data_IF_750376615319
#
_entry.id   IF_750376615319
#
_cell.length_a   1.000
_cell.length_b   1.000
_cell.length_c   1.000
_cell.angle_alpha   90.00
_cell.angle_beta   90.00
_cell.angle_gamma   90.00
#
_symmetry.space_group_name_H-M   'P 1'
#
loop_
_entity.id
_entity.type
_entity.pdbx_description
1 polymer ?
#
# COMPACT_ATOMS: atom_id res chain seq x y z
N UNK A 1 -2.91 -1.70 49.24
CA UNK A 1 -4.26 -1.73 47.78
C UNK A 1 -3.38 -1.13 46.33
N UNK A 2 -2.76 -1.65 45.92
CA UNK A 2 -1.85 -1.45 44.51
C UNK A 2 -2.85 -1.23 43.56
N UNK A 3 -3.04 0.43 43.10
CA UNK A 3 -3.55 0.73 41.69
C UNK A 3 -3.55 -0.43 40.58
N UNK A 4 -4.05 -0.99 39.74
CA UNK A 4 -3.93 -2.00 39.17
C UNK A 4 -4.21 -0.78 37.71
N UNK A 5 -3.15 -0.20 37.31
CA UNK A 5 -3.21 0.58 35.79
C UNK A 5 -3.75 -0.62 34.79
N UNK A 6 -4.43 -0.53 34.23
CA UNK A 6 -5.16 -1.08 33.05
C UNK A 6 -3.92 -0.58 31.83
N UNK A 7 -3.26 -1.04 31.31
CA UNK A 7 -2.25 -1.29 30.36
C UNK A 7 -3.16 -0.70 29.27
N UNK A 8 -3.35 0.22 28.58
CA UNK A 8 -4.14 0.35 27.34
C UNK A 8 -3.07 0.59 26.46
N UNK A 9 -2.88 -0.07 25.25
CA UNK A 9 -2.43 -0.55 23.84
C UNK A 9 -2.30 1.26 23.33
N UNK A 10 -1.35 1.48 23.24
CA UNK A 10 -1.78 3.19 22.70
C UNK A 10 -1.74 2.46 21.32
N UNK A 11 -3.20 2.78 20.08
CA UNK A 11 -3.27 2.59 19.32
C UNK A 11 -2.25 2.89 17.95
N UNK A 12 -1.60 2.06 17.77
CA UNK A 12 -0.77 1.77 16.82
C UNK A 12 -1.35 2.53 15.22
N UNK A 13 -1.30 3.63 15.23
CA UNK A 13 -2.07 4.24 13.36
C UNK A 13 -0.83 3.45 12.53
N UNK A 14 -1.18 2.36 12.39
CA UNK A 14 -0.15 1.43 11.26
C UNK A 14 -0.62 2.04 10.24
N UNK A 15 -0.02 3.07 9.44
CA UNK A 15 -0.05 3.18 8.09
C UNK A 15 -0.01 2.02 7.47
N UNK A 16 -0.73 1.92 7.22
CA UNK A 16 -1.25 0.56 6.28
C UNK A 16 -1.08 0.44 4.98
N UNK A 17 -0.06 -0.45 4.82
CA UNK A 17 0.19 -0.13 3.35
C UNK A 17 -0.91 -0.15 2.31
N UNK A 18 -0.83 0.75 1.50
CA UNK A 18 -1.52 1.48 0.81
C UNK A 18 -2.16 0.14 0.15
N UNK A 19 -0.94 -0.16 -0.77
CA UNK A 19 -1.55 -1.50 -1.93
C UNK A 19 -1.96 -2.59 -1.02
N UNK A 20 -2.13 -2.54 -0.01
CA UNK A 20 -3.08 -3.71 1.10
C UNK A 20 -4.96 -2.94 1.38
N UNK A 21 -4.64 -1.74 1.31
CA UNK A 21 -6.30 -1.13 1.42
C UNK A 21 -6.98 -1.84 0.95
N UNK A 22 -8.28 -2.24 1.29
CA UNK A 22 -9.95 -2.46 0.71
C UNK A 22 -9.60 -2.17 -0.43
N UNK A 23 -10.53 -2.77 -1.66
CA UNK A 23 -11.26 -2.79 -2.89
C UNK A 23 -12.38 -3.63 -3.00
N UNK A 24 -13.26 -2.87 -4.01
CA UNK A 24 -14.75 -2.91 -4.37
C UNK A 24 -14.20 -3.63 -5.84
N UNK A 25 -14.93 -5.00 -6.49
CA UNK A 25 -14.59 -5.20 -7.47
C UNK A 25 -15.96 -5.18 -8.33
N UNK A 26 -16.04 -4.88 -9.32
CA UNK A 26 -17.05 -4.92 -10.49
C UNK A 26 -17.91 -5.28 -10.15
N UNK A 27 -18.27 -6.84 -9.27
CA UNK A 27 -19.70 -7.67 -8.93
C UNK A 27 -19.36 -7.25 -7.55
N UNK A 28 -19.42 -6.16 -6.77
CA UNK A 28 -19.56 -5.91 -5.52
C UNK A 28 -18.69 -6.62 -4.54
N UNK A 29 -18.05 -7.32 -5.12
CA UNK A 29 -17.02 -8.18 -4.06
C UNK A 29 -16.09 -7.26 -3.29
N UNK A 30 -15.99 -7.49 -1.43
CA UNK A 30 -14.51 -6.91 -1.49
C UNK A 30 -13.68 -7.30 -0.73
N UNK A 31 -12.27 -7.25 -1.16
CA UNK A 31 -11.22 -7.95 -1.10
C UNK A 31 -10.67 -7.01 -0.25
N UNK A 32 -9.59 -7.30 0.65
CA UNK A 32 -8.58 -6.32 1.33
C UNK A 32 -6.75 -7.23 1.81
N UNK A 33 -6.09 -6.46 1.96
CA UNK A 33 -4.66 -7.51 2.32
C UNK A 33 -3.70 -7.57 1.18
N UNK A 34 -3.43 -8.93 1.22
CA UNK A 34 -2.55 -9.62 -0.49
C UNK A 34 -3.79 -9.83 -1.57
N UNK A 35 -4.26 -10.16 -1.00
CA UNK A 35 -5.52 -10.32 -2.69
C UNK A 35 -5.54 -8.78 -3.15
N UNK A 36 -6.01 -7.57 -2.35
CA UNK A 36 -6.01 -6.26 -2.72
C UNK A 36 -4.55 -6.12 -3.61
N UNK A 37 -3.37 -5.84 -3.30
CA UNK A 37 -1.86 -5.85 -3.72
C UNK A 37 -1.73 -6.56 -4.58
N UNK A 38 -2.28 -7.66 -5.22
CA UNK A 38 -2.30 -8.63 -6.16
C UNK A 38 -2.92 -8.17 -7.10
N UNK A 39 -4.15 -7.67 -7.05
CA UNK A 39 -5.11 -6.82 -8.20
C UNK A 39 -4.45 -5.81 -8.17
N UNK A 40 -3.98 -4.83 -7.43
CA UNK A 40 -3.75 -3.41 -7.92
C UNK A 40 -2.10 -3.70 -8.95
N UNK A 41 -1.68 -4.70 -8.38
CA UNK A 41 -0.11 -5.15 -9.17
C UNK A 41 -0.37 -5.59 -10.57
N UNK A 42 -1.25 -6.11 -10.96
CA UNK A 42 -1.75 -6.46 -12.21
C UNK A 42 -2.33 -5.26 -13.01
N UNK A 43 -3.17 -4.52 -12.56
CA UNK A 43 -3.24 -3.37 -12.71
C UNK A 43 -2.66 -2.67 -13.33
N UNK A 44 -1.16 -2.75 -13.01
CA UNK A 44 -0.23 -1.46 -13.29
C UNK A 44 0.72 -2.33 -14.41
N UNK A 45 0.36 -3.71 -14.72
CA UNK A 45 1.10 -4.41 -16.01
C UNK A 45 2.16 -5.29 -15.38
N UNK A 46 1.88 -5.93 -13.86
CA UNK A 46 3.23 -6.47 -12.63
C UNK A 46 4.19 -5.65 -12.74
N UNK A 47 4.96 -6.52 -11.63
CA UNK A 47 6.59 -5.69 -10.89
C UNK A 47 7.10 -5.02 -11.65
N UNK A 48 7.22 -5.29 -12.93
CA UNK A 48 8.86 -5.60 -13.96
C UNK A 48 8.46 -3.80 -14.46
N UNK A 49 6.83 -3.61 -15.08
CA UNK A 49 6.63 -2.66 -15.61
C UNK A 49 6.35 -1.72 -14.70
N UNK A 50 5.72 -1.82 -13.42
CA UNK A 50 6.10 -0.81 -11.97
C UNK A 50 7.23 -0.18 -11.91
N UNK A 51 8.45 -1.11 -12.20
CA UNK A 51 9.93 -1.03 -11.96
C UNK A 51 10.29 0.07 -13.06
N UNK A 52 9.91 -0.60 -14.07
CA UNK A 52 10.30 0.05 -15.36
C UNK A 52 9.34 1.52 -15.56
N UNK A 53 8.52 1.84 -15.01
CA UNK A 53 8.03 3.07 -15.34
C UNK A 53 8.38 4.28 -13.88
N UNK A 54 9.13 3.71 -13.11
CA UNK A 54 9.52 4.22 -11.42
C UNK A 54 10.46 4.78 -11.73
N UNK A 55 11.46 3.75 -12.79
CA UNK A 55 12.96 3.94 -12.99
C UNK A 55 12.84 5.16 -14.37
N UNK A 56 12.28 5.33 -14.93
CA UNK A 56 11.68 6.52 -16.18
C UNK A 56 11.62 7.61 -15.96
N UNK A 57 10.35 7.44 -15.01
CA UNK A 57 10.26 8.59 -14.14
C UNK A 57 11.30 9.54 -12.94
N UNK A 58 11.91 8.65 -12.73
CA UNK A 58 13.39 9.10 -11.76
C UNK A 58 14.35 9.94 -12.77
N UNK A 59 14.58 8.96 -14.04
CA UNK A 59 15.53 9.72 -14.88
C UNK A 59 15.20 11.07 -15.50
N UNK A 60 13.65 10.91 -15.87
CA UNK A 60 13.74 12.40 -16.33
C UNK A 60 13.38 13.12 -15.18
N UNK A 61 13.12 13.21 -14.01
CA UNK A 61 13.31 14.26 -12.90
C UNK A 61 14.75 14.54 -12.81
N UNK A 62 15.35 13.87 -12.96
CA UNK A 62 17.39 14.03 -12.54
C UNK A 62 17.53 14.74 -13.76
N UNK A 63 17.39 14.30 -15.17
CA UNK A 63 17.56 15.37 -16.18
C UNK A 63 17.25 16.45 -16.21
N UNK A 64 16.05 16.99 -15.68
CA UNK A 64 15.68 18.14 -15.35
C UNK A 64 16.31 19.23 -14.39
N UNK A 65 16.75 18.36 -13.63
CA UNK A 65 17.19 19.00 -12.34
C UNK A 65 18.88 19.22 -12.28
N UNK A 66 19.71 18.95 -13.30
CA UNK A 66 20.77 19.37 -13.83
C UNK A 66 20.85 20.33 -14.85
#
# INVERSE_FOLDING_TARGET
MGKVVKFQPKQVTAKRDPWCSPLTLADGTQISGGAAREKRLKAVGGVEELLRQTLANASHIASKTG
#
